data_IF_751095769734
#
_entry.id   IF_751095769734
#
_cell.length_a   1.000
_cell.length_b   1.000
_cell.length_c   1.000
_cell.angle_alpha   90.00
_cell.angle_beta   90.00
_cell.angle_gamma   90.00
#
_symmetry.space_group_name_H-M   'P 1'
#
loop_
_entity.id
_entity.type
_entity.pdbx_description
1 polymer ?
#
# COMPACT_ATOMS: atom_id res chain seq x y z
N UNK A 1 -10.42 4.59 6.01
CA UNK A 1 -9.68 4.55 6.96
C UNK A 1 -10.03 5.36 8.43
N UNK A 2 -8.72 5.05 9.24
CA UNK A 2 -9.17 6.18 10.05
C UNK A 2 -9.15 7.58 10.17
N UNK A 3 -8.40 8.16 8.93
CA UNK A 3 -8.84 9.46 8.07
C UNK A 3 -10.12 9.64 8.08
N UNK A 4 -10.95 8.88 7.49
CA UNK A 4 -12.18 8.78 6.68
C UNK A 4 -13.31 8.67 8.23
N UNK A 5 -13.07 7.99 8.91
CA UNK A 5 -13.48 7.06 10.17
C UNK A 5 -13.53 8.24 11.30
N UNK A 6 -12.80 9.67 11.12
CA UNK A 6 -12.04 10.19 12.16
C UNK A 6 -12.92 12.16 11.36
N UNK A 7 -13.29 12.23 10.57
CA UNK A 7 -13.41 13.01 9.60
C UNK A 7 -15.23 13.45 9.83
N UNK A 8 -15.85 14.62 9.83
CA UNK A 8 -17.03 15.45 10.06
C UNK A 8 -18.11 14.57 9.33
N UNK A 9 -17.72 13.93 8.02
CA UNK A 9 -18.60 13.37 7.20
C UNK A 9 -18.32 11.72 7.39
N UNK A 10 -17.53 11.14 8.21
CA UNK A 10 -17.12 10.03 8.11
C UNK A 10 -18.09 8.97 8.98
N UNK A 11 -17.66 7.76 8.85
CA UNK A 11 -18.23 7.13 9.65
C UNK A 11 -17.55 5.94 10.69
N UNK A 12 -17.25 6.25 11.65
CA UNK A 12 -16.12 5.38 12.26
C UNK A 12 -16.07 4.04 12.69
N UNK A 13 -17.75 3.72 12.70
CA UNK A 13 -17.97 2.26 12.84
C UNK A 13 -17.36 1.42 11.96
N UNK A 14 -17.30 1.95 10.31
CA UNK A 14 -16.34 1.77 9.06
C UNK A 14 -15.10 1.15 8.90
N UNK A 15 -14.25 2.05 10.02
CA UNK A 15 -13.25 1.74 10.79
C UNK A 15 -13.17 0.54 11.71
N UNK A 16 -13.85 0.79 12.67
CA UNK A 16 -14.03 -0.36 13.58
C UNK A 16 -14.38 -1.94 13.29
N UNK A 17 -14.89 -2.02 12.34
CA UNK A 17 -15.15 -3.13 11.78
C UNK A 17 -13.78 -4.01 11.09
N UNK A 18 -12.66 -2.85 10.79
CA UNK A 18 -11.48 -3.26 10.30
C UNK A 18 -10.33 -2.59 10.51
N UNK A 19 -10.47 -3.19 12.42
CA UNK A 19 -10.00 -3.48 13.03
C UNK A 19 -9.17 -2.02 13.94
N UNK A 20 -9.83 -0.47 13.90
CA UNK A 20 -9.78 0.34 14.30
C UNK A 20 -9.82 0.85 15.48
N UNK A 21 -10.31 -0.48 16.58
CA UNK A 21 -11.05 -0.58 18.09
C UNK A 21 -9.75 0.31 18.95
N UNK A 22 -7.82 -0.20 18.95
CA UNK A 22 -7.27 0.15 19.41
C UNK A 22 -7.00 2.02 19.74
N UNK A 23 -7.68 2.50 18.87
CA UNK A 23 -7.81 3.93 18.82
C UNK A 23 -8.89 4.47 20.48
N UNK A 24 -9.67 3.58 21.04
CA UNK A 24 -10.87 3.67 21.92
C UNK A 24 -9.97 3.10 23.09
N UNK A 25 -8.95 3.11 23.23
CA UNK A 25 -8.33 2.37 24.53
C UNK A 25 -7.33 3.06 24.53
N UNK A 26 -6.38 4.07 23.94
CA UNK A 26 -5.94 5.21 24.62
C UNK A 26 -6.44 6.14 25.62
N UNK A 27 -5.10 6.82 26.00
CA UNK A 27 -5.28 7.81 27.44
C UNK A 27 -5.18 9.02 26.74
N UNK A 28 -5.62 10.19 27.00
CA UNK A 28 -5.81 11.37 26.71
C UNK A 28 -4.78 11.89 25.43
N UNK A 29 -3.41 12.04 26.57
CA UNK A 29 -2.39 12.26 25.17
C UNK A 29 -2.79 11.48 23.93
N UNK A 30 -2.41 10.44 23.87
CA UNK A 30 -2.52 9.70 23.19
C UNK A 30 -3.67 9.55 22.32
N UNK A 31 -4.74 9.91 22.48
CA UNK A 31 -6.02 10.15 21.40
C UNK A 31 -5.78 11.51 20.60
N UNK A 32 -4.98 12.35 21.45
CA UNK A 32 -4.54 14.06 20.52
C UNK A 32 -3.44 13.40 19.64
N UNK A 33 -2.47 12.49 20.27
CA UNK A 33 -1.20 12.72 19.25
C UNK A 33 -1.81 11.52 18.11
N UNK A 34 -2.75 10.52 18.34
CA UNK A 34 -3.36 9.88 17.36
C UNK A 34 -3.98 10.71 16.05
N UNK A 35 -4.65 12.06 16.80
CA UNK A 35 -5.42 12.61 15.79
C UNK A 35 -4.21 13.09 14.92
N UNK A 36 -3.74 13.98 15.54
CA UNK A 36 -2.52 14.93 15.11
C UNK A 36 -1.21 14.09 14.23
N UNK A 37 -1.49 12.45 14.21
CA UNK A 37 -0.69 11.77 13.28
C UNK A 37 -1.89 11.28 11.93
N UNK A 38 -2.76 11.55 11.85
CA UNK A 38 -4.01 11.05 11.11
C UNK A 38 -3.94 12.05 9.93
N UNK A 39 -4.08 13.64 10.85
CA UNK A 39 -4.13 14.41 9.70
C UNK A 39 -2.73 14.57 8.99
N UNK A 40 -1.65 14.29 9.77
CA UNK A 40 -0.32 14.13 8.64
C UNK A 40 -0.45 12.96 7.59
N UNK A 41 -0.74 11.54 8.29
CA UNK A 41 -1.37 10.57 7.00
C UNK A 41 -1.99 11.04 6.28
N UNK A 42 -3.04 12.16 6.03
CA UNK A 42 -4.05 12.85 5.05
C UNK A 42 -2.76 13.22 3.65
N UNK A 43 -1.88 13.72 4.26
CA UNK A 43 -0.60 14.62 3.32
C UNK A 43 0.25 13.11 2.98
N UNK A 44 -0.22 11.90 2.84
CA UNK A 44 0.83 11.40 1.93
C UNK A 44 0.52 10.65 0.73
N UNK A 45 1.23 10.86 0.02
CA UNK A 45 1.15 10.21 -1.40
C UNK A 45 0.16 8.92 -1.51
N UNK A 46 -0.50 8.89 -2.54
CA UNK A 46 -0.68 7.59 -2.89
C UNK A 46 0.56 6.52 -3.62
N UNK A 47 0.98 7.32 -4.15
CA UNK A 47 1.83 6.63 -5.32
C UNK A 47 3.18 6.97 -4.60
N UNK A 48 4.60 6.62 -4.68
CA UNK A 48 5.86 7.11 -4.74
C UNK A 48 6.41 6.50 -6.22
N UNK A 49 7.22 7.57 -6.86
CA UNK A 49 8.48 7.01 -7.61
C UNK A 49 9.88 7.43 -6.86
N UNK A 50 10.21 5.96 -7.30
CA UNK A 50 11.96 6.32 -7.10
C UNK A 50 12.67 5.74 -7.69
N UNK A 51 13.33 6.76 -8.51
CA UNK A 51 14.97 6.47 -9.42
C UNK A 51 16.04 5.93 -8.69
N UNK A 52 16.73 5.07 -8.87
CA UNK A 52 17.94 4.18 -8.31
C UNK A 52 18.55 3.75 -9.34
N UNK A 53 19.95 3.99 -8.98
CA UNK A 53 20.73 3.54 -10.39
C UNK A 53 20.25 3.41 -12.10
N UNK A 54 19.83 4.29 -12.05
CA UNK A 54 18.96 4.22 -13.58
C UNK A 54 17.69 3.39 -13.52
N UNK A 55 17.09 2.72 -12.51
CA UNK A 55 16.12 2.20 -12.81
C UNK A 55 14.96 3.02 -11.75
N UNK A 56 13.65 3.19 -12.17
CA UNK A 56 12.33 3.09 -12.13
C UNK A 56 11.72 2.31 -10.99
N UNK A 57 11.35 2.49 -9.90
CA UNK A 57 10.58 1.69 -9.01
C UNK A 57 9.38 2.79 -8.85
N UNK A 58 7.79 1.80 -8.92
CA UNK A 58 7.06 2.80 -8.35
C UNK A 58 6.10 1.54 -7.22
N UNK A 59 5.66 2.83 -6.19
CA UNK A 59 5.55 2.04 -5.10
C UNK A 59 3.86 2.63 -4.57
N UNK A 60 2.98 1.89 -4.58
CA UNK A 60 1.80 1.57 -3.94
C UNK A 60 1.21 1.05 -3.15
N UNK A 61 0.29 0.73 -2.41
CA UNK A 61 0.01 0.07 -1.37
C UNK A 61 -0.90 -1.21 -2.01
N UNK A 62 -1.91 -1.00 -2.72
CA UNK A 62 -2.15 -2.07 -3.34
C UNK A 62 -2.15 -2.53 -4.86
N UNK A 63 -2.24 -1.31 -5.14
CA UNK A 63 -2.36 -1.44 -6.96
C UNK A 63 -1.96 -0.59 -7.88
N UNK A 64 -1.53 -0.78 -8.63
CA UNK A 64 -1.95 1.04 -9.97
C UNK A 64 -2.68 0.48 -11.30
N UNK A 65 -3.34 0.79 -11.11
CA UNK A 65 -4.99 0.50 -11.62
C UNK A 65 -4.88 1.18 -13.50
N UNK A 66 -3.79 0.84 -13.98
CA UNK A 66 -3.58 0.73 -15.01
C UNK A 66 -2.22 0.04 -16.15
N UNK A 67 -2.91 -0.08 -17.07
CA UNK A 67 -1.60 -0.66 -17.64
C UNK A 67 -0.20 -1.11 -18.21
N UNK A 68 -0.36 1.17 -17.95
CA UNK A 68 1.21 1.65 -18.18
C UNK A 68 1.26 3.36 -17.05
N UNK A 69 2.29 2.90 -16.62
CA UNK A 69 2.61 4.61 -15.51
C UNK A 69 3.28 5.06 -15.90
N UNK A 70 2.72 6.50 -15.95
CA UNK A 70 3.19 7.91 -16.07
C UNK A 70 3.32 8.94 -15.10
N UNK A 71 3.65 9.55 -14.95
CA UNK A 71 4.25 9.88 -13.17
C UNK A 71 2.87 11.54 -13.17
N UNK A 72 2.05 11.48 -12.17
CA UNK A 72 1.04 12.58 -12.17
C UNK A 72 -0.25 11.62 -12.90
N UNK A 73 -0.04 10.87 -13.77
CA UNK A 73 -1.53 10.54 -14.21
C UNK A 73 -2.45 10.29 -13.32
N UNK A 74 -4.03 11.09 -13.65
CA UNK A 74 -5.01 10.60 -12.62
C UNK A 74 -5.19 9.11 -12.75
N UNK A 75 -5.42 8.52 -11.76
CA UNK A 75 -6.22 7.47 -11.20
C UNK A 75 -6.92 7.20 -10.01
N UNK A 76 -8.25 6.18 -10.08
CA UNK A 76 -9.10 6.14 -9.10
C UNK A 76 -7.89 5.16 -7.55
N UNK A 77 -7.93 7.27 -6.98
CA UNK A 77 -7.30 6.37 -5.62
C UNK A 77 -8.61 5.12 -4.79
N UNK A 78 -9.14 4.86 -4.85
CA UNK A 78 -9.74 3.56 -4.06
C UNK A 78 -8.96 2.53 -4.77
N UNK A 79 -8.79 1.96 -6.36
CA UNK A 79 -8.51 1.13 -6.21
C UNK A 79 -6.73 0.91 -6.50
N UNK A 80 -6.00 2.42 -5.86
CA UNK A 80 -4.58 2.45 -5.83
C UNK A 80 -4.58 2.10 -4.35
N UNK A 81 -5.57 1.72 -3.11
CA UNK A 81 -5.39 1.06 -1.80
C UNK A 81 -6.46 -0.13 -1.61
N UNK A 82 -7.02 -0.30 -2.80
CA UNK A 82 -7.97 -1.63 -2.21
C UNK A 82 -8.13 -2.45 -3.39
N UNK A 83 -7.34 -2.50 -4.85
CA UNK A 83 -7.49 -3.47 -5.31
C UNK A 83 -6.73 -4.60 -5.35
N UNK A 84 -7.57 -5.75 -5.72
CA UNK A 84 -6.84 -7.13 -5.81
C UNK A 84 -6.93 -7.97 -6.93
N UNK A 85 -7.45 -7.62 -7.70
CA UNK A 85 -7.82 -8.16 -9.14
C UNK A 85 -6.87 -8.29 -9.74
N UNK A 86 -5.84 -7.45 -9.68
CA UNK A 86 -4.64 -7.77 -10.20
C UNK A 86 -3.48 -9.03 -10.06
N UNK A 87 -3.40 -9.23 -8.28
CA UNK A 87 -2.69 -10.08 -7.81
C UNK A 87 -3.67 -11.36 -8.35
N UNK A 88 -5.11 -11.36 -8.26
CA UNK A 88 -5.79 -12.73 -8.48
C UNK A 88 -5.71 -13.43 -9.68
N UNK A 89 -5.89 -12.10 -10.58
CA UNK A 89 -5.60 -13.03 -11.93
C UNK A 89 -3.94 -13.60 -12.07
N UNK A 90 -3.10 -12.61 -11.97
CA UNK A 90 -1.61 -13.15 -11.57
C UNK A 90 -1.53 -14.40 -10.95
N UNK A 91 -2.42 -14.77 -10.35
CA UNK A 91 -2.40 -16.22 -9.02
C UNK A 91 -3.28 -17.06 -10.08
N UNK A 92 -4.05 -17.23 -11.18
CA UNK A 92 -5.03 -17.49 -12.06
C UNK A 92 -3.99 -17.51 -13.04
N UNK A 93 -2.88 -17.28 -13.94
CA UNK A 93 -2.02 -16.92 -14.65
C UNK A 93 -2.28 -16.01 -15.68
N UNK A 94 -3.12 -15.02 -15.26
CA UNK A 94 -2.98 -14.04 -16.29
C UNK A 94 -2.09 -12.85 -16.24
N UNK A 95 -0.57 -13.28 -16.30
CA UNK A 95 0.63 -12.25 -16.26
C UNK A 95 0.77 -11.23 -17.03
N UNK A 96 0.93 -9.98 -16.82
CA UNK A 96 0.80 -8.49 -17.75
C UNK A 96 2.05 -7.57 -16.94
N UNK A 97 2.80 -7.34 -17.38
CA UNK A 97 3.69 -6.15 -17.14
C UNK A 97 2.74 -4.63 -17.09
N UNK A 98 3.64 -4.11 -16.40
CA UNK A 98 3.09 -2.71 -16.11
C UNK A 98 4.00 -2.04 -16.86
N UNK A 99 4.26 -1.34 -17.96
CA UNK A 99 4.77 -0.48 -18.67
C UNK A 99 4.96 0.83 -17.71
N UNK A 100 6.39 1.37 -18.20
CA UNK A 100 6.54 2.98 -17.94
C UNK A 100 7.43 2.99 -16.42
N UNK A 101 7.76 1.48 -15.65
CA UNK A 101 8.61 1.64 -14.95
C UNK A 101 9.21 0.16 -14.51
N UNK A 102 10.25 0.53 -13.81
CA UNK A 102 10.74 -1.18 -14.16
C UNK A 102 10.35 -2.06 -13.00
N UNK A 103 9.70 -1.47 -12.18
CA UNK A 103 9.45 -2.26 -10.97
C UNK A 103 8.56 -1.42 -10.20
N UNK A 104 7.33 -2.50 -10.22
CA UNK A 104 6.24 -1.85 -8.76
C UNK A 104 6.29 -2.78 -7.81
N UNK A 105 5.73 -2.28 -6.74
CA UNK A 105 6.41 -2.59 -5.36
C UNK A 105 4.62 -2.27 -4.65
N UNK A 106 4.41 -3.49 -4.21
CA UNK A 106 3.01 -3.76 -3.72
C UNK A 106 2.62 -4.33 -2.15
N UNK A 107 1.70 -3.94 -1.21
CA UNK A 107 1.32 -4.75 -0.11
C UNK A 107 0.12 -5.28 -0.73
N UNK A 108 -0.26 -4.84 0.94
CA UNK A 108 -2.15 -5.15 0.66
C UNK A 108 -2.14 -6.44 0.64
N UNK A 109 -2.19 -7.73 0.01
CA UNK A 109 -2.81 -8.79 -0.57
C UNK A 109 -1.34 -9.66 0.41
N UNK A 110 -1.73 -10.33 1.44
CA UNK A 110 -0.70 -10.92 2.07
C UNK A 110 -0.35 -12.30 1.68
N UNK A 111 0.66 -12.52 1.29
CA UNK A 111 1.29 -13.99 0.82
C UNK A 111 2.54 -14.82 1.89
N UNK A 112 2.42 -15.70 1.68
CA UNK A 112 2.93 -16.58 2.48
C UNK A 112 4.77 -16.01 2.45
N UNK A 113 5.75 -15.84 0.95
CA UNK A 113 6.47 -15.62 0.56
C UNK A 113 6.30 -14.26 -0.43
N UNK A 114 7.21 -13.24 -0.31
CA UNK A 114 7.43 -12.32 -1.63
C UNK A 114 6.80 -13.08 -2.94
N UNK A 115 6.06 -12.43 -3.45
CA UNK A 115 5.52 -12.89 -5.16
C UNK A 115 6.13 -12.16 -6.27
N UNK A 116 6.54 -12.62 -7.09
CA UNK A 116 6.64 -11.50 -7.70
C UNK A 116 5.94 -12.11 -9.38
N UNK A 117 5.09 -11.03 -10.10
CA UNK A 117 4.72 -11.58 -11.21
C UNK A 117 4.94 -10.31 -12.57
N UNK A 118 5.55 -10.80 -13.61
CA UNK A 118 5.94 -9.45 -14.49
C UNK A 118 6.83 -8.84 -13.70
N UNK A 119 7.03 -7.44 -13.49
CA UNK A 119 7.49 -6.42 -13.13
C UNK A 119 6.60 -5.83 -11.63
N UNK A 120 5.83 -6.79 -11.27
CA UNK A 120 4.97 -6.34 -10.01
C UNK A 120 5.47 -7.35 -8.40
N UNK A 121 6.01 -6.85 -7.77
CA UNK A 121 6.21 -7.55 -6.46
C UNK A 121 5.47 -7.01 -5.09
N UNK A 122 4.91 -7.92 -4.61
CA UNK A 122 4.15 -8.36 -3.80
C UNK A 122 4.71 -8.81 -2.54
N UNK A 123 5.28 -7.76 -1.17
CA UNK A 123 5.84 -7.85 -0.38
C UNK A 123 5.48 -7.65 1.03
N UNK A 124 4.25 -8.11 1.32
CA UNK A 124 3.12 -8.46 2.57
C UNK A 124 3.19 -9.78 2.66
N UNK A 125 4.32 -9.67 3.81
CA UNK A 125 4.27 -11.47 4.35
C UNK A 125 3.61 -11.94 5.71
N UNK A 126 2.40 -10.89 5.93
CA UNK A 126 1.68 -11.05 6.79
C UNK A 126 2.32 -10.92 8.33
N UNK A 127 2.79 -9.80 8.31
CA UNK A 127 3.77 -9.86 9.64
C UNK A 127 2.87 -9.61 10.60
N UNK A 128 1.94 -9.50 11.03
CA UNK A 128 0.52 -8.64 12.37
C UNK A 128 -0.38 -10.79 12.13
N UNK A 129 0.16 -11.48 11.23
CA UNK A 129 -0.33 -13.00 11.20
C UNK A 129 0.58 -13.94 11.51
N UNK A 130 1.62 -13.79 11.38
CA UNK A 130 3.08 -14.92 11.56
C UNK A 130 4.04 -14.38 11.64
N UNK A 131 3.90 -13.16 12.52
CA UNK A 131 5.64 -12.31 12.92
C UNK A 131 6.53 -11.76 11.33
N UNK A 132 6.17 -12.22 10.26
CA UNK A 132 7.17 -12.13 9.34
C UNK A 132 6.82 -10.92 8.58
N UNK A 133 7.79 -10.33 8.38
CA UNK A 133 8.06 -8.49 8.03
C UNK A 133 9.16 -8.99 6.48
N UNK A 134 9.05 -8.43 5.78
CA UNK A 134 9.54 -8.22 4.53
C UNK A 134 10.17 -6.73 4.36
N UNK A 135 11.44 -6.94 4.29
CA UNK A 135 12.26 -5.51 3.91
C UNK A 135 13.39 -5.93 2.93
N UNK A 136 13.24 -5.66 1.65
CA UNK A 136 13.64 -5.93 -0.15
C UNK A 136 14.72 -4.39 -0.24
N UNK A 137 15.89 -4.58 -0.14
CA UNK A 137 16.63 -3.62 -0.60
C UNK A 137 16.38 -3.28 -2.19
N UNK A 138 16.51 -1.70 -2.36
CA UNK A 138 16.47 -1.03 -3.89
C UNK A 138 17.79 -0.41 -4.37
N UNK A 139 18.35 -0.03 -3.15
CA UNK A 139 19.80 0.69 -3.59
C UNK A 139 20.69 0.23 -2.56
N UNK A 140 21.94 0.38 -3.03
CA UNK A 140 23.05 0.25 -2.22
C UNK A 140 24.14 -0.88 -2.41
N UNK A 141 24.70 -1.36 -1.89
CA UNK A 141 25.97 -2.52 -1.95
C UNK A 141 24.91 -3.89 -2.04
N UNK A 142 24.09 -4.43 -1.30
CA UNK A 142 23.24 -5.48 -1.33
C UNK A 142 22.24 -5.64 -1.83
N UNK A 143 21.43 -4.78 -2.65
CA UNK A 143 20.52 -4.32 -3.78
C UNK A 143 21.46 -4.90 -5.26
#
# INVERSE_FOLDING_TARGET
MMIDGLSERGNVNHWLLNGGGWFFNLDYDKEILAKALAHKADELPLIIELVSKGKKYVICHADYPCDKYEFGKPVDHQQVIWNRERISNSQDGIVKEIKGADTFIFGHTPAVKPLKFANQMYIDTGAVFCGNLTLIQVQGEGA
#
